data_IF_513597866144
#
_entry.id   IF_513597866144
#
_cell.length_a   1.000
_cell.length_b   1.000
_cell.length_c   1.000
_cell.angle_alpha   90.00
_cell.angle_beta   90.00
_cell.angle_gamma   90.00
#
_symmetry.space_group_name_H-M   'P 1'
#
loop_
_entity.id
_entity.type
_entity.pdbx_description
1 polymer ?
#
# COMPACT_ATOMS: atom_id res chain seq x y z
N UNK A 1 5.57 -0.76 -23.97
CA UNK A 1 5.55 -1.46 -22.52
C UNK A 1 4.09 -2.11 -21.81
N UNK A 2 4.30 -3.60 -22.12
CA UNK A 2 3.77 -4.59 -21.82
C UNK A 2 4.20 -5.08 -20.76
N UNK A 3 3.52 -4.93 -19.79
CA UNK A 3 3.58 -5.57 -18.59
C UNK A 3 2.93 -6.89 -18.46
N UNK A 4 3.86 -8.44 -18.26
CA UNK A 4 3.60 -9.48 -18.07
C UNK A 4 2.81 -9.59 -17.00
N UNK A 5 1.52 -10.21 -17.71
CA UNK A 5 0.37 -10.32 -16.20
C UNK A 5 0.68 -11.69 -15.92
N UNK A 6 2.16 -12.05 -15.82
CA UNK A 6 2.25 -13.75 -15.44
C UNK A 6 2.41 -13.97 -13.82
N UNK A 7 3.20 -12.78 -13.45
CA UNK A 7 3.87 -12.53 -12.21
C UNK A 7 2.61 -12.01 -10.88
N UNK A 8 1.30 -11.47 -11.52
CA UNK A 8 0.35 -10.55 -10.79
C UNK A 8 -0.60 -11.73 -10.26
N UNK A 9 -0.34 -13.10 -9.95
CA UNK A 9 -1.19 -13.94 -9.43
C UNK A 9 -1.17 -13.88 -7.81
N UNK A 10 -0.45 -13.94 -7.07
CA UNK A 10 -0.03 -13.84 -5.77
C UNK A 10 -0.43 -12.15 -5.20
N UNK A 11 -0.22 -11.43 -5.84
CA UNK A 11 -0.51 -9.81 -5.60
C UNK A 11 -2.19 -10.03 -5.64
N UNK A 12 -2.53 -10.57 -6.79
CA UNK A 12 -4.23 -9.89 -7.12
C UNK A 12 -4.84 -10.37 -5.50
N UNK A 13 -4.27 -11.85 -5.17
CA UNK A 13 -5.41 -12.72 -3.94
C UNK A 13 -5.03 -11.93 -2.43
N UNK A 14 -4.19 -11.25 -2.48
CA UNK A 14 -4.07 -10.29 -1.17
C UNK A 14 -4.43 -9.04 -0.98
N UNK A 15 -4.53 -8.26 -2.30
CA UNK A 15 -5.32 -7.21 -2.53
C UNK A 15 -6.81 -7.38 -2.60
N UNK A 16 -7.21 -8.19 -2.81
CA UNK A 16 -8.78 -9.15 -3.16
C UNK A 16 -9.10 -9.60 -1.63
N UNK A 17 -8.40 -10.09 -0.69
CA UNK A 17 -8.67 -9.83 0.54
C UNK A 17 -8.96 -8.99 1.56
N UNK A 18 -7.91 -7.92 1.28
CA UNK A 18 -8.17 -6.69 2.09
C UNK A 18 -8.79 -6.04 1.49
N UNK A 19 -9.59 -6.18 0.32
CA UNK A 19 -10.58 -5.37 -0.24
C UNK A 19 -11.92 -6.02 0.35
N UNK A 20 -12.24 -7.02 0.20
CA UNK A 20 -13.01 -8.06 0.51
C UNK A 20 -13.68 -7.84 2.15
N UNK A 21 -11.87 -7.35 3.03
CA UNK A 21 -12.15 -7.51 4.37
C UNK A 21 -12.98 -5.96 4.92
N UNK A 22 -12.44 -4.96 3.96
CA UNK A 22 -12.96 -3.35 3.40
C UNK A 22 -14.78 -3.22 3.43
N UNK A 23 -14.98 -4.40 2.99
CA UNK A 23 -16.30 -4.49 2.34
C UNK A 23 -17.24 -5.03 3.53
N UNK A 24 -16.45 -5.88 3.79
CA UNK A 24 -17.22 -6.50 5.22
C UNK A 24 -17.06 -5.74 6.71
N UNK A 25 -16.21 -5.02 6.30
CA UNK A 25 -15.84 -3.90 7.72
C UNK A 25 -16.69 -2.70 7.77
N UNK A 26 -17.41 -2.23 6.29
CA UNK A 26 -18.60 -1.53 5.95
C UNK A 26 -19.80 -1.84 6.37
N UNK A 27 -19.70 -3.44 6.00
CA UNK A 27 -21.60 -3.55 6.15
C UNK A 27 -22.07 -3.73 7.79
N UNK A 28 -20.79 -4.03 8.50
CA UNK A 28 -20.85 -3.92 9.89
C UNK A 28 -21.34 -2.60 10.46
N UNK A 29 -20.62 -1.69 10.07
CA UNK A 29 -20.75 -0.25 10.31
C UNK A 29 -22.22 0.51 9.37
N UNK A 30 -22.75 -0.04 8.52
CA UNK A 30 -23.85 0.41 7.90
C UNK A 30 -25.37 0.23 8.42
N UNK A 31 -25.48 0.85 8.72
CA UNK A 31 -27.07 1.09 9.49
C UNK A 31 -27.92 0.63 8.72
N UNK A 32 -28.26 0.86 7.20
CA UNK A 32 -29.07 0.51 6.43
C UNK A 32 -29.02 -1.26 6.18
N UNK A 33 -27.80 -1.86 6.59
CA UNK A 33 -27.84 -3.39 6.36
C UNK A 33 -28.33 -4.15 7.43
N UNK A 34 -29.15 -5.30 7.36
CA UNK A 34 -29.99 -6.15 7.92
C UNK A 34 -28.94 -6.39 9.38
N UNK A 35 -29.28 -6.95 10.55
CA UNK A 35 -28.38 -7.81 11.86
C UNK A 35 -28.21 -9.10 11.01
N UNK A 36 -28.88 -9.67 9.76
CA UNK A 36 -28.92 -10.76 9.67
C UNK A 36 -26.84 -10.71 8.60
N UNK A 37 -27.30 -9.58 8.22
CA UNK A 37 -26.03 -9.87 7.34
C UNK A 37 -24.61 -9.25 7.71
N UNK A 38 -24.69 -8.31 8.65
CA UNK A 38 -23.82 -8.22 9.85
C UNK A 38 -22.76 -9.14 10.39
N UNK A 39 -23.92 -10.35 11.01
CA UNK A 39 -23.50 -11.33 11.67
C UNK A 39 -22.90 -12.48 10.52
N UNK A 40 -23.20 -12.69 9.53
CA UNK A 40 -22.49 -12.95 8.47
C UNK A 40 -21.38 -12.39 8.10
N UNK A 41 -21.13 -11.23 7.77
CA UNK A 41 -19.76 -10.40 7.77
C UNK A 41 -18.83 -10.12 8.91
N UNK A 42 -19.38 -10.02 10.21
CA UNK A 42 -18.22 -10.61 11.36
C UNK A 42 -17.96 -11.87 11.10
N UNK A 43 -18.75 -12.90 10.93
CA UNK A 43 -18.43 -14.31 10.46
C UNK A 43 -17.09 -14.63 9.48
N UNK A 44 -17.42 -14.26 8.68
CA UNK A 44 -16.68 -14.28 7.57
C UNK A 44 -15.13 -13.66 7.77
N UNK A 45 -15.33 -12.37 8.10
CA UNK A 45 -14.37 -11.35 8.40
C UNK A 45 -12.99 -12.42 9.57
N UNK A 46 -13.71 -13.05 10.35
CA UNK A 46 -13.21 -13.74 11.81
C UNK A 46 -12.39 -15.08 11.03
N UNK A 47 -13.41 -15.80 10.37
CA UNK A 47 -13.31 -17.14 10.08
C UNK A 47 -12.02 -17.26 8.67
N UNK A 48 -12.94 -16.46 7.58
CA UNK A 48 -12.50 -16.60 6.53
C UNK A 48 -10.68 -15.68 6.26
N UNK A 49 -11.27 -13.95 6.38
CA UNK A 49 -10.20 -13.34 6.21
C UNK A 49 -9.17 -13.24 7.29
N UNK A 50 -9.44 -13.67 8.28
CA UNK A 50 -8.15 -13.72 9.82
C UNK A 50 -7.91 -11.64 9.79
N UNK A 51 -9.05 -11.16 10.10
CA UNK A 51 -9.16 -9.78 10.00
C UNK A 51 -7.95 -9.33 9.81
N UNK A 52 -6.83 -8.69 10.46
CA UNK A 52 -5.95 -7.73 9.99
C UNK A 52 -4.92 -8.35 9.28
N UNK A 53 -4.79 -9.33 9.52
CA UNK A 53 -3.57 -9.98 8.84
C UNK A 53 -3.63 -10.07 7.18
N UNK A 54 -4.56 -9.83 6.48
CA UNK A 54 -3.97 -9.80 4.99
C UNK A 54 -3.68 -8.25 4.25
N UNK A 55 -4.12 -7.37 5.69
CA UNK A 55 -3.79 -5.92 5.64
C UNK A 55 -1.91 -5.38 5.66
N UNK A 56 -1.41 -6.40 6.80
CA UNK A 56 -0.25 -6.60 7.35
C UNK A 56 1.11 -7.26 6.08
N UNK A 57 0.61 -8.51 5.57
CA UNK A 57 0.59 -9.35 4.94
C UNK A 57 1.24 -8.35 3.26
N UNK A 58 -0.07 -7.51 2.88
CA UNK A 58 -0.34 -6.53 1.68
C UNK A 58 0.98 -5.36 1.89
N UNK A 59 1.14 -5.05 3.68
CA UNK A 59 1.86 -3.76 3.69
C UNK A 59 3.45 -4.33 3.44
N UNK A 60 3.71 -5.46 3.79
CA UNK A 60 5.16 -6.70 3.87
C UNK A 60 5.35 -6.44 2.47
N UNK A 61 4.18 -7.00 1.49
CA UNK A 61 4.73 -7.26 -0.14
C UNK A 61 5.00 -5.94 -0.41
N UNK A 62 4.15 -4.91 -0.59
CA UNK A 62 4.36 -3.53 -0.71
C UNK A 62 5.57 -2.30 -0.24
N UNK A 63 5.86 -2.82 1.09
CA UNK A 63 6.27 -2.13 1.89
C UNK A 63 7.98 -2.31 1.19
N UNK A 64 8.08 -3.71 1.07
CA UNK A 64 9.53 -4.78 0.71
C UNK A 64 9.72 -3.82 -0.79
N UNK A 65 8.94 -3.38 -1.83
CA UNK A 65 9.11 -3.05 -2.95
C UNK A 65 8.81 -1.58 -2.42
N UNK A 66 9.31 -0.64 -2.00
CA UNK A 66 9.90 0.93 -2.02
C UNK A 66 10.63 0.99 -3.09
N UNK A 67 9.67 0.99 -4.20
CA UNK A 67 9.82 1.22 -5.91
C UNK A 67 11.26 2.73 -5.87
N UNK A 68 12.48 2.29 -6.03
CA UNK A 68 13.04 3.57 -6.24
C UNK A 68 12.75 5.14 -6.38
N UNK A 69 11.99 4.73 -7.55
CA UNK A 69 11.40 5.54 -8.37
C UNK A 69 10.73 6.30 -6.99
N UNK A 70 9.56 5.81 -6.82
CA UNK A 70 8.52 6.37 -5.61
C UNK A 70 9.39 6.68 -4.11
N UNK A 71 10.56 6.66 -4.14
CA UNK A 71 10.91 7.51 -3.01
C UNK A 71 11.79 8.67 -3.69
N UNK A 72 12.50 8.25 -4.73
CA UNK A 72 12.94 9.41 -5.60
C UNK A 72 12.01 10.41 -6.12
N UNK A 73 10.56 9.83 -6.63
CA UNK A 73 9.48 10.98 -6.46
C UNK A 73 9.32 11.85 -5.20
N UNK A 74 9.11 11.18 -4.07
CA UNK A 74 8.85 11.99 -2.83
C UNK A 74 10.04 13.00 -2.54
N UNK A 75 11.30 12.32 -2.83
CA UNK A 75 12.08 13.42 -2.00
C UNK A 75 12.28 14.43 -3.22
N UNK A 76 11.73 14.57 -4.56
CA UNK A 76 12.03 15.70 -5.37
C UNK A 76 10.61 16.26 -4.99
N UNK A 77 9.64 16.09 -4.46
CA UNK A 77 8.43 16.34 -4.17
C UNK A 77 8.67 17.03 -2.98
N UNK A 78 9.16 16.46 -2.08
CA UNK A 78 9.81 17.74 -0.67
C UNK A 78 10.92 18.93 -1.14
N UNK A 79 11.92 18.66 -1.81
CA UNK A 79 12.23 19.73 -2.68
C UNK A 79 11.78 20.99 -2.74
N UNK A 80 10.57 20.77 -3.71
CA UNK A 80 9.64 21.81 -4.61
C UNK A 80 8.56 22.06 -3.59
N UNK A 81 8.41 21.48 -2.47
CA UNK A 81 7.03 22.16 -1.35
C UNK A 81 7.99 23.06 -0.45
N UNK A 82 7.23 24.13 -0.26
CA UNK A 82 7.39 25.72 0.37
C UNK A 82 6.97 25.16 1.64
N UNK A 83 6.46 24.13 2.32
CA UNK A 83 6.11 23.95 3.39
C UNK A 83 7.40 23.13 4.38
N UNK A 84 8.11 23.03 3.22
CA UNK A 84 8.93 22.18 4.04
C UNK A 84 10.59 23.00 3.87
N UNK A 85 11.14 22.75 5.47
CA UNK A 85 12.07 23.70 5.54
C UNK A 85 13.47 23.76 4.72
N UNK A 86 14.36 24.50 4.53
CA UNK A 86 15.36 24.51 3.91
C UNK A 86 16.41 23.65 3.79
N UNK A 87 16.74 23.70 5.51
CA UNK A 87 17.45 21.89 5.42
C UNK A 87 17.08 20.89 5.19
N UNK A 88 15.49 20.21 5.11
CA UNK A 88 14.56 19.55 5.33
C UNK A 88 14.70 19.23 3.23
N UNK A 89 14.65 19.96 2.71
CA UNK A 89 14.76 20.29 0.94
C UNK A 89 16.47 20.17 0.33
N UNK A 90 17.06 20.12 1.32
CA UNK A 90 18.92 19.76 1.46
C UNK A 90 19.13 18.24 1.42
N UNK A 91 18.11 17.80 2.24
CA UNK A 91 18.58 16.49 2.85
C UNK A 91 17.32 16.00 2.02
N UNK A 92 16.92 16.27 1.33
CA UNK A 92 15.70 15.59 0.06
C UNK A 92 16.80 15.45 -1.06
N UNK A 93 17.40 16.45 -1.53
CA UNK A 93 18.59 16.30 -2.63
C UNK A 93 19.35 15.54 -2.07
N UNK A 94 20.31 15.33 -1.23
CA UNK A 94 21.14 14.88 -0.97
C UNK A 94 21.00 13.25 -0.93
N UNK A 95 19.84 12.65 -0.56
CA UNK A 95 19.44 11.17 -0.30
C UNK A 95 19.22 10.76 -1.38
N UNK A 96 18.42 12.07 -2.69
CA UNK A 96 18.38 11.52 -4.30
C UNK A 96 19.36 11.34 -4.73
N UNK A 97 20.52 12.42 -4.94
CA UNK A 97 22.06 11.83 -5.30
C UNK A 97 22.26 11.00 -5.08
N UNK A 98 22.39 10.33 -3.37
CA UNK A 98 22.97 8.98 -3.50
C UNK A 98 22.31 7.74 -4.10
N UNK A 99 21.20 8.14 -3.94
CA UNK A 99 20.25 6.86 -4.71
C UNK A 99 20.17 6.99 -6.21
N UNK A 100 20.62 7.87 -6.68
CA UNK A 100 21.17 7.75 -8.00
C UNK A 100 22.72 7.37 -8.17
N UNK A 101 23.47 7.31 -7.03
CA UNK A 101 24.94 7.15 -7.21
C UNK A 101 24.74 5.35 -7.05
N UNK A 102 23.79 4.98 -6.50
CA UNK A 102 23.55 3.10 -6.00
C UNK A 102 22.84 2.40 -7.61
N UNK A 103 21.95 3.16 -8.29
CA UNK A 103 21.59 2.78 -9.44
C UNK A 103 22.72 1.91 -10.52
N UNK A 104 23.70 1.16 -10.73
CA UNK A 104 24.60 1.41 -11.63
C UNK A 104 23.98 0.96 -13.10
N UNK A 105 24.29 1.86 -13.88
CA UNK A 105 23.19 1.78 -15.42
C UNK A 105 23.46 0.63 -16.15
N UNK A 106 22.80 -0.61 -16.49
CA UNK A 106 22.40 -1.21 -16.74
C UNK A 106 22.42 -1.11 -18.57
#
# INVERSE_FOLDING_TARGET
MSYSRENNEVSASGEDKVNAMRGYKATLHNPRVSDEAKQHAQDVLDNEIHGNQPQQELYDVRGQNKEPQRVAGGLKAAQKNYRVTESGKESAGNKLDQMSQQQPEE
#
